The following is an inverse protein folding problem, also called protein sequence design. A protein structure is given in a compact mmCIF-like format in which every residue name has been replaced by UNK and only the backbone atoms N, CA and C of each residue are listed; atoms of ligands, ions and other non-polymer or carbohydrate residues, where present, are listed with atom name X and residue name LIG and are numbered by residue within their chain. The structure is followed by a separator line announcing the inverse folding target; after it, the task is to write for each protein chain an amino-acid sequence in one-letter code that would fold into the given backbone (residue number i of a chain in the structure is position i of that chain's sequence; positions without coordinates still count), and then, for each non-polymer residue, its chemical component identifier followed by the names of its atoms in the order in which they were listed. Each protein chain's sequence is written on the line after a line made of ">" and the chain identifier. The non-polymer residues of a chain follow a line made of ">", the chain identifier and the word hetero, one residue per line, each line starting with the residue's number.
data_IF_222195239983
#
_entry.id   IF_222195239983
#
_cell.length_a   1.000
_cell.length_b   1.000
_cell.length_c   1.000
_cell.angle_alpha   90.00
_cell.angle_beta   90.00
_cell.angle_gamma   90.00
#
_symmetry.space_group_name_H-M   'P 1'
#
loop_
_entity.id
_entity.type
_entity.pdbx_description
1 polymer ?
#
# COMPACT_ATOMS: atom_id res chain seq x y z
N UNK A 1 32.40 -0.18 31.82
CA UNK A 1 32.72 -1.06 30.54
C UNK A 1 32.19 -2.40 30.88
N UNK A 2 30.37 -1.86 29.76
CA UNK A 2 29.82 -3.62 30.22
C UNK A 2 29.63 -3.58 28.43
N UNK A 3 30.20 -4.82 27.94
CA UNK A 3 30.69 -5.70 26.56
C UNK A 3 29.11 -6.02 26.02
N UNK A 4 28.89 -4.81 25.38
CA UNK A 4 27.65 -4.63 24.35
C UNK A 4 27.57 -5.81 23.89
N UNK A 5 26.75 -6.64 23.73
CA UNK A 5 26.67 -8.34 23.06
C UNK A 5 26.67 -7.77 21.37
N UNK A 6 27.59 -8.01 20.76
CA UNK A 6 27.91 -7.73 19.44
C UNK A 6 26.89 -8.63 18.84
N UNK A 7 25.73 -8.41 18.59
CA UNK A 7 24.38 -9.55 17.87
C UNK A 7 25.17 -9.96 16.34
N UNK A 8 25.62 -11.27 16.01
CA UNK A 8 26.43 -11.33 14.94
C UNK A 8 25.64 -10.84 13.82
N UNK A 9 25.86 -11.05 12.83
CA UNK A 9 24.73 -10.26 11.43
C UNK A 9 24.17 -11.52 10.98
N UNK A 10 23.97 -12.98 11.38
CA UNK A 10 23.62 -13.84 11.08
C UNK A 10 22.12 -14.02 12.44
N UNK A 11 22.47 -13.86 13.33
CA UNK A 11 21.67 -13.48 14.40
C UNK A 11 20.79 -12.93 14.28
N UNK A 12 21.39 -11.74 14.01
CA UNK A 12 19.86 -10.36 13.50
C UNK A 12 19.26 -10.83 12.19
N UNK A 13 19.66 -11.56 11.43
CA UNK A 13 18.77 -11.78 10.31
C UNK A 13 17.84 -12.87 10.58
N UNK A 14 18.26 -13.43 11.86
CA UNK A 14 17.43 -14.73 12.31
C UNK A 14 16.19 -13.61 13.43
N UNK A 15 16.34 -12.69 13.66
CA UNK A 15 15.85 -11.86 14.80
C UNK A 15 14.72 -11.14 13.76
N UNK A 16 15.29 -10.56 12.43
CA UNK A 16 14.57 -9.96 11.19
C UNK A 16 13.47 -10.95 10.82
N UNK A 17 13.68 -11.93 10.60
CA UNK A 17 13.06 -13.16 10.06
C UNK A 17 12.21 -13.57 10.52
N UNK A 18 12.10 -14.22 11.91
CA UNK A 18 11.02 -14.06 13.24
C UNK A 18 9.89 -13.95 12.89
N UNK A 19 9.47 -12.71 13.06
CA UNK A 19 8.15 -12.14 12.60
C UNK A 19 7.58 -12.10 11.27
N UNK A 20 8.41 -12.65 10.74
CA UNK A 20 8.03 -12.89 9.20
C UNK A 20 7.46 -14.38 9.11
N UNK A 21 8.41 -15.59 9.65
CA UNK A 21 7.74 -16.82 10.12
C UNK A 21 6.26 -17.06 10.79
N UNK A 22 6.71 -16.03 12.21
CA UNK A 22 5.35 -16.43 13.09
C UNK A 22 4.41 -15.87 12.29
N UNK A 23 4.42 -14.09 11.76
CA UNK A 23 3.15 -13.72 10.96
C UNK A 23 2.77 -14.95 10.24
N UNK A 24 3.67 -15.73 8.85
CA UNK A 24 2.94 -16.97 8.04
C UNK A 24 2.31 -17.70 8.50
N UNK A 25 2.86 -18.09 9.78
CA UNK A 25 2.13 -19.56 10.37
C UNK A 25 0.49 -19.16 10.87
N UNK A 26 0.98 -18.16 11.27
CA UNK A 26 -0.46 -17.01 11.67
C UNK A 26 -1.68 -16.64 10.78
N UNK A 27 -0.68 -16.52 9.48
CA UNK A 27 -1.81 -16.79 8.38
C UNK A 27 -2.56 -18.08 8.00
N UNK A 28 -1.87 -19.00 7.99
CA UNK A 28 -2.37 -20.62 7.57
C UNK A 28 -3.52 -20.70 8.60
N UNK A 29 -2.95 -20.38 10.63
CA UNK A 29 -3.77 -20.51 10.92
C UNK A 29 -5.55 -19.90 11.07
N UNK A 30 -4.80 -18.87 10.79
CA UNK A 30 -6.04 -17.53 10.81
C UNK A 30 -6.98 -18.04 9.55
N UNK A 31 -6.94 -18.25 8.24
CA UNK A 31 -7.51 -18.62 6.84
C UNK A 31 -8.52 -19.77 6.98
N UNK A 32 -7.86 -20.84 8.36
CA UNK A 32 -8.62 -22.13 9.01
C UNK A 32 -9.91 -21.37 9.80
N UNK A 33 -10.36 -20.23 10.59
CA UNK A 33 -11.25 -19.61 11.15
C UNK A 33 -11.95 -18.77 10.44
N UNK A 34 -11.47 -18.30 9.70
CA UNK A 34 -12.17 -16.78 9.22
C UNK A 34 -11.62 -16.15 8.12
N UNK A 35 -12.56 -15.71 6.86
CA UNK A 35 -11.78 -15.04 5.61
C UNK A 35 -11.28 -13.45 6.51
N UNK A 36 -11.77 -12.85 6.81
CA UNK A 36 -11.24 -11.88 7.65
C UNK A 36 -9.59 -11.35 8.18
N UNK A 37 -10.11 -12.24 9.30
CA UNK A 37 -8.78 -12.71 10.06
C UNK A 37 -7.50 -13.00 8.92
N UNK A 38 -8.14 -13.72 7.98
CA UNK A 38 -6.72 -14.40 6.88
C UNK A 38 -6.20 -13.23 5.86
N UNK A 39 -7.05 -12.31 5.55
CA UNK A 39 -6.65 -10.93 4.66
C UNK A 39 -6.37 -10.25 5.78
N UNK A 40 -6.69 -9.62 7.00
CA UNK A 40 -5.50 -9.08 8.07
C UNK A 40 -4.25 -9.49 8.38
N UNK A 41 -4.19 -10.83 8.63
CA UNK A 41 -2.74 -11.92 8.70
C UNK A 41 -1.65 -11.49 7.19
N UNK A 42 -2.47 -11.32 6.17
CA UNK A 42 -1.68 -11.35 4.32
C UNK A 42 -1.02 -9.74 4.69
N UNK A 43 -2.09 -8.81 5.13
CA UNK A 43 -2.19 -7.38 5.33
C UNK A 43 -1.15 -7.17 5.70
N UNK A 44 -0.40 -7.70 7.46
CA UNK A 44 0.24 -7.69 8.18
C UNK A 44 1.91 -8.21 7.64
N UNK A 45 1.86 -9.34 6.85
CA UNK A 45 2.88 -9.71 6.00
C UNK A 45 3.19 -9.40 5.59
N UNK A 46 2.18 -8.26 4.60
CA UNK A 46 2.76 -7.31 3.24
C UNK A 46 3.01 -5.96 4.07
N UNK A 47 2.70 -5.80 5.37
CA UNK A 47 3.47 -4.87 5.69
C UNK A 47 4.34 -5.05 6.50
N UNK A 48 4.63 -5.75 7.18
CA UNK A 48 5.98 -6.39 7.53
C UNK A 48 7.31 -6.64 6.15
N UNK A 49 6.81 -6.81 5.54
CA UNK A 49 7.62 -7.17 4.11
C UNK A 49 8.17 -6.00 3.57
N UNK A 50 7.12 -4.58 3.74
CA UNK A 50 7.26 -3.26 3.44
C UNK A 50 8.16 -2.42 4.40
N UNK A 51 7.94 -3.06 5.52
CA UNK A 51 9.18 -2.36 6.87
C UNK A 51 10.52 -3.05 6.48
N UNK A 52 10.58 -4.52 6.48
CA UNK A 52 11.97 -4.75 5.65
C UNK A 52 12.86 -3.92 4.32
N UNK A 53 11.80 -3.60 3.40
CA UNK A 53 12.59 -3.06 2.45
C UNK A 53 13.12 -1.66 2.63
N UNK A 54 12.29 -1.41 3.77
CA UNK A 54 12.78 0.30 4.17
C UNK A 54 13.51 0.28 5.08
N UNK A 55 14.22 -0.43 5.88
CA UNK A 55 15.20 -0.81 6.31
C UNK A 55 16.07 -1.39 5.73
N UNK A 56 16.44 -1.96 4.64
CA UNK A 56 17.30 -2.45 3.61
C UNK A 56 17.60 -1.22 3.24
N UNK A 57 16.75 -0.12 2.77
CA UNK A 57 17.17 1.25 2.14
C UNK A 57 17.98 2.04 2.80
N UNK A 58 17.71 1.90 3.71
CA UNK A 58 18.46 2.91 5.04
C UNK A 58 19.67 1.90 5.37
N UNK A 59 19.77 0.85 5.38
CA UNK A 59 21.27 0.20 5.17
C UNK A 59 22.12 0.79 4.13
N UNK A 60 21.38 0.50 2.69
CA UNK A 60 21.94 1.13 1.71
C UNK A 60 22.50 2.53 1.56
N UNK A 61 21.33 3.33 2.11
CA UNK A 61 21.91 4.83 2.32
C UNK A 61 23.05 5.19 3.08
N UNK A 62 23.05 4.73 4.35
CA UNK A 62 24.23 5.34 5.02
C UNK A 62 25.53 4.36 4.58
N UNK A 63 25.31 3.11 3.97
CA UNK A 63 26.09 2.59 3.55
C UNK A 63 27.41 3.86 1.99
N UNK A 64 26.19 4.51 1.35
CA UNK A 64 26.38 4.81 0.05
C UNK A 64 26.96 6.26 0.88
N UNK A 65 27.09 6.96 2.50
CA UNK A 65 27.66 8.00 2.96
C UNK A 65 29.13 6.62 3.79
N UNK A 66 29.39 5.52 3.48
CA UNK A 66 30.38 5.09 4.23
C UNK A 66 30.22 4.78 5.60
N UNK A 67 29.06 5.05 6.35
CA UNK A 67 28.40 5.00 7.26
C UNK A 67 27.91 3.14 7.80
N UNK A 68 28.65 2.85 8.59
CA UNK A 68 28.53 1.21 9.37
C UNK A 68 27.33 1.63 10.11
N UNK A 69 25.90 1.26 10.61
CA UNK A 69 25.25 1.46 11.31
C UNK A 69 24.87 -0.53 11.62
N UNK A 70 24.54 -0.26 12.67
CA UNK A 70 24.13 -1.34 13.44
C UNK A 70 22.91 -1.87 13.19
N UNK A 71 22.25 -3.34 12.85
CA UNK A 71 20.87 -3.44 12.57
C UNK A 71 19.80 -2.81 13.33
N UNK A 72 20.13 -2.66 14.55
CA UNK A 72 19.29 -1.89 15.30
C UNK A 72 18.97 -0.89 15.34
N UNK A 73 20.14 -0.30 14.68
CA UNK A 73 19.75 1.40 14.60
C UNK A 73 19.24 1.83 13.21
N UNK A 74 19.17 1.28 12.02
CA UNK A 74 18.40 0.70 10.96
C UNK A 74 16.82 0.38 11.56
N UNK A 75 16.45 -0.48 12.55
CA UNK A 75 15.33 -0.49 12.75
C UNK A 75 14.52 0.67 13.69
N UNK A 76 15.37 1.49 14.24
CA UNK A 76 15.25 2.40 14.98
C UNK A 76 14.81 4.05 14.33
N UNK A 77 15.45 3.78 13.63
CA UNK A 77 15.69 5.32 12.31
C UNK A 77 14.35 4.95 11.37
N UNK A 78 14.07 3.65 11.18
CA UNK A 78 12.76 2.98 9.97
C UNK A 78 11.63 3.02 11.14
N UNK A 79 11.47 2.73 12.21
CA UNK A 79 10.26 3.10 12.48
C UNK A 79 10.22 4.47 13.32
N UNK A 80 11.28 5.28 13.53
CA UNK A 80 11.14 6.84 13.63
C UNK A 80 9.99 7.63 12.33
N UNK A 81 10.58 7.12 11.61
CA UNK A 81 10.70 7.61 9.96
C UNK A 81 9.20 6.97 9.46
N UNK A 82 8.73 5.70 9.97
CA UNK A 82 7.25 5.51 9.62
C UNK A 82 6.58 6.24 10.62
N UNK A 83 6.57 6.57 12.29
CA UNK A 83 6.09 7.22 12.45
C UNK A 83 6.00 8.93 12.06
N UNK A 84 6.60 9.43 11.77
CA UNK A 84 7.09 10.60 11.07
C UNK A 84 5.87 10.90 9.85
N UNK A 85 5.57 9.71 8.61
CA UNK A 85 5.26 9.49 7.92
C UNK A 85 3.18 9.60 8.56
N UNK A 86 2.83 8.98 9.52
CA UNK A 86 1.95 9.28 9.72
C UNK A 86 0.72 11.00 9.58
N UNK A 87 1.89 11.77 10.10
CA UNK A 87 1.93 12.98 10.42
C UNK A 87 1.35 14.01 9.16
N UNK A 88 0.41 14.13 8.80
CA UNK A 88 -0.08 14.73 7.47
C UNK A 88 -0.19 16.41 7.59
N UNK A 89 1.28 17.06 8.14
CA UNK A 89 1.16 18.44 8.80
C UNK A 89 1.98 18.85 7.28
N UNK A 90 3.03 18.73 6.74
CA UNK A 90 4.01 19.16 5.52
C UNK A 90 3.92 17.92 4.60
N UNK A 91 3.70 18.18 3.33
CA UNK A 91 4.07 16.63 2.52
C UNK A 91 4.73 15.53 2.91
N UNK A 92 4.54 14.68 3.47
CA UNK A 92 5.18 13.55 3.64
C UNK A 92 5.98 13.78 5.00
N UNK A 93 5.16 14.58 5.84
CA UNK A 93 6.40 14.64 7.20
C UNK A 93 7.85 15.19 7.28
N UNK A 94 7.76 16.27 6.25
CA UNK A 94 9.31 16.91 6.08
C UNK A 94 9.45 17.91 7.26
N UNK A 95 10.86 17.81 8.05
CA UNK A 95 11.02 18.45 9.57
C UNK A 95 10.86 17.82 10.32
N UNK A 96 9.35 17.24 10.69
CA UNK A 96 9.16 16.09 11.80
C UNK A 96 10.39 14.87 11.91
N UNK A 97 10.53 14.10 10.58
CA UNK A 97 11.35 12.85 10.53
C UNK A 97 12.84 13.27 10.62
N UNK A 98 13.28 14.44 10.23
CA UNK A 98 14.28 15.10 10.43
C UNK A 98 15.03 14.89 11.81
N UNK A 99 13.87 15.76 12.16
CA UNK A 99 14.31 15.87 14.26
C UNK A 99 13.67 14.30 14.44
N UNK A 100 13.25 13.90 14.13
CA UNK A 100 12.65 12.46 14.93
C UNK A 100 14.35 11.54 14.90
N UNK A 101 15.36 11.48 13.47
CA UNK A 101 15.78 10.98 13.06
C UNK A 101 17.63 10.95 13.71
N UNK A 102 17.24 13.06 14.24
CA UNK A 102 18.47 13.30 15.02
C UNK A 102 18.43 13.02 16.26
N UNK A 103 17.13 13.11 16.77
CA UNK A 103 17.17 12.88 17.92
C UNK A 103 17.00 11.35 18.17
N UNK A 104 16.86 11.02 17.73
CA UNK A 104 16.85 9.23 18.03
C UNK A 104 18.81 8.50 17.77
N UNK A 105 19.24 9.28 16.94
CA UNK A 105 21.38 9.15 17.00
C UNK A 105 21.06 9.70 18.29
N UNK A 106 20.59 10.63 18.24
CA UNK A 106 21.30 11.06 19.63
C UNK A 106 20.98 10.81 21.32
N UNK A 107 19.81 10.26 21.55
CA UNK A 107 19.36 9.66 22.68
C UNK A 107 19.78 8.11 22.96
N UNK A 108 20.28 7.37 21.65
CA UNK A 108 20.44 5.98 21.72
C UNK A 108 22.36 5.86 22.08
N UNK A 109 21.99 5.24 23.22
CA UNK A 109 23.79 4.94 23.50
C UNK A 109 24.28 3.87 22.55
N UNK A 110 25.40 4.35 21.65
CA UNK A 110 26.49 3.68 20.47
C UNK A 110 26.07 4.59 18.92
N UNK A 111 25.00 5.33 19.07
CA UNK A 111 24.45 6.02 17.79
C UNK A 111 24.79 7.42 18.06
N UNK A 112 25.78 7.80 19.11
CA UNK A 112 26.73 8.31 18.97
C UNK A 112 27.68 9.45 18.78
N UNK A 113 28.31 8.56 17.44
CA UNK A 113 29.29 9.06 16.59
C UNK A 113 28.41 9.15 15.17
N UNK A 114 27.07 8.73 15.12
CA UNK A 114 26.46 9.22 13.75
C UNK A 114 26.06 11.01 14.31
N UNK A 115 26.66 12.02 12.92
CA UNK A 115 26.82 13.47 13.21
C UNK A 115 25.06 13.24 12.42
N UNK A 116 24.20 13.97 13.59
CA UNK A 116 22.94 14.60 13.13
C UNK A 116 22.66 14.80 11.40
N UNK A 117 24.17 15.35 11.05
CA UNK A 117 23.87 16.09 8.99
C UNK A 117 24.17 14.73 8.45
N UNK A 118 25.07 13.81 8.49
CA UNK A 118 25.17 12.28 8.45
C UNK A 118 23.47 11.73 7.94
N UNK A 119 23.07 11.55 9.37
CA UNK A 119 21.76 10.92 9.46
C UNK A 119 20.74 11.62 8.52
N UNK A 120 20.58 13.10 8.38
CA UNK A 120 19.57 13.51 7.81
C UNK A 120 20.07 13.58 6.33
N UNK A 121 21.06 13.60 5.92
CA UNK A 121 21.61 13.14 4.83
C UNK A 121 21.22 12.05 4.37
N UNK A 122 21.25 11.14 4.91
CA UNK A 122 21.12 9.74 4.50
C UNK A 122 19.39 9.74 4.03
N UNK A 123 18.69 10.26 5.00
CA UNK A 123 17.01 10.18 4.58
C UNK A 123 16.80 10.92 3.72
N UNK A 124 17.36 11.76 3.12
CA UNK A 124 16.94 13.09 2.01
C UNK A 124 17.50 12.15 0.93
N UNK A 125 19.14 11.82 0.65
CA UNK A 125 19.37 10.57 -0.42
C UNK A 125 17.86 9.73 -0.55
N UNK A 126 17.60 9.14 -0.03
CA UNK A 126 16.83 7.80 0.61
C UNK A 126 15.42 8.27 -0.37
N UNK A 127 15.21 9.77 0.03
CA UNK A 127 13.93 10.71 -0.34
C UNK A 127 13.80 10.41 -1.55
N UNK A 128 15.20 11.55 -2.21
CA UNK A 128 15.49 11.64 -3.43
C UNK A 128 15.22 10.28 -4.67
N UNK A 129 15.56 9.16 -3.78
CA UNK A 129 15.55 8.22 -4.87
C UNK A 129 14.47 7.61 -4.81
N UNK A 130 13.54 7.41 -3.53
CA UNK A 130 12.07 7.42 -3.62
C UNK A 130 11.29 8.06 -4.70
N UNK A 131 11.23 9.32 -5.12
CA UNK A 131 10.45 10.31 -5.27
C UNK A 131 10.92 10.38 -7.05
N UNK A 132 12.20 9.99 -7.29
CA UNK A 132 12.37 10.29 -8.79
C UNK A 132 12.18 9.02 -9.52
N UNK A 133 11.79 8.14 -8.22
CA UNK A 133 10.89 6.61 -8.77
C UNK A 133 9.16 6.28 -9.06
N UNK A 134 9.18 7.20 -7.56
CA UNK A 134 7.68 6.39 -7.35
C UNK A 134 6.63 8.45 -8.19
N UNK A 135 7.28 9.08 -8.81
CA UNK A 135 6.56 10.37 -9.64
C UNK A 135 6.93 9.50 -10.89
N UNK A 136 7.42 9.30 -11.82
CA UNK A 136 7.17 8.39 -12.71
C UNK A 136 5.97 7.02 -13.08
N UNK A 137 6.48 6.55 -12.00
CA UNK A 137 5.62 4.90 -11.85
C UNK A 137 4.14 5.72 -11.64
N UNK A 138 4.30 6.38 -11.10
CA UNK A 138 3.13 6.83 -10.86
C UNK A 138 2.10 7.44 -11.70
N UNK A 139 3.05 8.62 -12.33
CA UNK A 139 2.51 9.24 -13.99
C UNK A 139 1.57 8.34 -14.77
N UNK A 140 3.05 6.89 -15.18
CA UNK A 140 2.00 5.73 -16.02
C UNK A 140 1.28 5.04 -15.32
N UNK A 141 1.21 4.64 -14.46
CA UNK A 141 0.39 4.03 -13.77
C UNK A 141 -1.29 5.27 -13.86
N UNK A 142 -1.29 6.31 -13.28
CA UNK A 142 -2.21 7.01 -13.78
C UNK A 142 -2.66 7.35 -14.94
N UNK A 143 -1.98 7.58 -16.21
CA UNK A 143 -2.63 7.24 -17.32
C UNK A 143 -2.74 5.90 -18.05
N UNK A 144 -2.13 4.89 -17.71
CA UNK A 144 -2.91 3.20 -17.91
C UNK A 144 -4.61 3.46 -17.71
N UNK A 145 -4.69 4.19 -16.20
CA UNK A 145 -6.18 3.64 -15.56
C UNK A 145 -6.92 4.71 -16.31
N UNK A 146 -6.40 5.92 -16.61
CA UNK A 146 -7.05 7.01 -17.15
C UNK A 146 -7.63 6.42 -18.42
N UNK A 147 -6.72 5.69 -19.35
CA UNK A 147 -7.12 5.27 -20.43
C UNK A 147 -7.67 3.83 -20.74
N UNK A 148 -7.95 3.06 -19.59
CA UNK A 148 -8.94 2.04 -19.28
C UNK A 148 -10.67 2.58 -19.13
N UNK A 149 -10.52 3.86 -18.10
CA UNK A 149 -11.70 4.62 -17.57
C UNK A 149 -12.54 4.94 -18.79
N UNK A 150 -11.73 5.72 -19.91
CA UNK A 150 -11.67 6.28 -20.90
C UNK A 150 -12.62 5.46 -21.96
N UNK A 151 -11.84 4.11 -21.96
CA UNK A 151 -12.60 3.14 -22.87
C UNK A 151 -13.71 2.18 -22.70
N UNK A 152 -13.99 2.43 -21.18
CA UNK A 152 -14.94 1.64 -20.72
C UNK A 152 -16.42 2.65 -20.56
N UNK A 153 -16.22 4.11 -20.51
CA UNK A 153 -17.02 5.03 -20.61
C UNK A 153 -17.41 5.15 -22.17
N UNK A 154 -16.33 5.29 -23.18
CA UNK A 154 -17.12 4.69 -24.46
C UNK A 154 -17.51 3.93 -24.89
N UNK A 155 -17.66 2.71 -24.12
CA UNK A 155 -18.47 1.84 -24.41
C UNK A 155 -19.77 2.15 -23.94
N UNK A 156 -19.82 2.18 -22.75
CA UNK A 156 -21.56 2.62 -22.44
C UNK A 156 -22.25 3.46 -23.54
N UNK A 157 -21.62 4.30 -23.66
CA UNK A 157 -21.72 5.69 -24.39
C UNK A 157 -22.61 5.27 -25.86
N UNK A 158 -21.92 4.00 -26.27
CA UNK A 158 -21.79 3.30 -27.95
C UNK A 158 -23.77 2.58 -27.11
N UNK A 159 -23.53 1.86 -26.05
CA UNK A 159 -24.39 1.25 -25.43
C UNK A 159 -25.91 2.01 -25.59
N UNK A 160 -25.48 2.67 -25.10
CA UNK A 160 -27.02 4.03 -24.86
C UNK A 160 -27.33 4.37 -25.61
N UNK A 161 -26.36 5.03 -26.67
CA UNK A 161 -26.68 5.49 -28.31
C UNK A 161 -27.61 4.44 -29.32
N UNK A 162 -27.01 3.42 -29.06
CA UNK A 162 -27.58 1.83 -29.73
C UNK A 162 -29.31 2.00 -29.24
N UNK A 163 -29.49 2.03 -28.36
CA UNK A 163 -30.55 1.50 -26.93
C UNK A 163 -31.67 2.78 -27.71
N UNK A 164 -31.73 4.06 -27.59
CA UNK A 164 -32.27 4.85 -27.95
C UNK A 164 -32.52 5.20 -29.70
N UNK A 165 -32.22 4.71 -30.66
CA UNK A 165 -32.10 4.31 -31.74
C UNK A 165 -32.66 3.24 -32.48
N UNK A 166 -33.38 2.68 -31.70
CA UNK A 166 -34.47 1.46 -31.40
C UNK A 166 -35.41 2.25 -31.98
N UNK A 167 -36.36 2.01 -33.51
CA UNK A 167 -37.14 2.69 -33.48
C UNK A 167 -38.14 1.97 -32.34
N UNK A 168 -38.90 2.95 -32.11
CA UNK A 168 -39.80 2.98 -30.90
C UNK A 168 -40.70 2.38 -32.41
N UNK A 169 -40.99 0.67 -31.99
CA UNK A 169 -42.40 0.30 -32.84
C UNK A 169 -43.21 0.30 -32.28
N UNK A 170 -43.80 1.68 -32.81
CA UNK A 170 -45.37 2.26 -32.98
C UNK A 170 -46.05 0.62 -32.23
N UNK A 171 -46.76 0.68 -31.61
CA UNK A 171 -47.75 -0.28 -31.56
C UNK A 171 -48.70 -0.42 -32.20
N UNK A 172 -48.75 -1.32 -33.49
CA UNK A 172 -49.37 -1.32 -34.29
C UNK A 172 -50.99 -1.79 -33.60
N UNK A 173 -51.50 -0.94 -33.53
CA UNK A 173 -53.05 -1.13 -33.07
C UNK A 173 -53.55 -1.83 -34.42
N UNK A 174 -53.42 -3.43 -33.62
CA UNK A 174 -53.86 -4.62 -34.02
C UNK A 174 -55.70 -4.02 -33.41
N UNK A 175 -56.07 -3.75 -34.33
CA UNK A 175 -57.74 -3.42 -34.46
C UNK A 175 -58.60 -4.94 -34.76
N UNK A 176 -58.27 -5.66 -33.67
CA UNK A 176 -59.28 -7.14 -33.86
C UNK A 176 -60.63 -6.47 -33.79
N UNK A 177 -61.46 -6.53 -35.04
CA UNK A 177 -62.94 -6.73 -34.77
C UNK A 177 -63.07 -7.71 -33.88
N UNK A 178 -64.00 -7.34 -33.40
CA UNK A 178 -64.75 -8.22 -32.33
C UNK A 178 -65.15 -9.56 -32.64
N UNK A 179 -64.64 -10.79 -31.28
CA UNK A 179 -65.28 -11.56 -31.89
C UNK A 179 -66.74 -11.49 -30.59
N UNK A 180 -68.19 -12.12 -31.63
CA UNK A 180 -68.77 -12.23 -30.65
C UNK A 180 -69.10 -13.09 -30.18
N UNK A 181 -69.42 -13.57 -28.58
CA UNK A 181 -70.28 -14.23 -28.20
C UNK A 181 -69.62 -15.41 -27.17
N UNK A 182 -68.65 -15.63 -26.29
CA UNK A 182 -68.85 -16.63 -25.58
C UNK A 182 -70.00 -16.44 -24.10
N UNK A 183 -71.08 -16.42 -24.07
CA UNK A 183 -71.77 -16.53 -23.01
C UNK A 183 -71.25 -17.97 -21.99
N UNK A 184 -70.34 -17.32 -21.05
CA UNK A 184 -70.61 -18.64 -19.91
C UNK A 184 -71.83 -18.77 -19.12
N UNK A 185 -72.75 -19.90 -19.14
CA UNK A 185 -73.95 -20.43 -17.97
C UNK A 185 -73.53 -20.21 -16.81
N UNK A 186 -74.40 -19.60 -15.85
CA UNK A 186 -74.68 -19.63 -14.32
C UNK A 186 -74.48 -21.00 -13.43
N UNK A 187 -73.28 -21.59 -13.23
CA UNK A 187 -73.59 -22.07 -11.96
C UNK A 187 -74.09 -22.15 -10.86
N UNK A 188 -74.73 -23.19 -10.67
CA UNK A 188 -75.91 -22.86 -9.42
C UNK A 188 -75.35 -22.94 -8.67
#
# INVERSE_FOLDING_TARGET
>A
LLMSPTIGMGQFTLLLASPLVLLLILTVLAETKSDQLGLLMRALIWRYADLLVWMLRYAAAFAMLGVHITPVQIALITAVSQIAQIIPITGGGLGFREWGVGLTATMTPGIQGIAMRTAVGADVINRIAETIIVIPVGLVCTALVARRFKAVMKQRAFEQGSAEDQPVGHPQDQDQPGQPGQQYPPDH
#
